data_IF_289176538195
#
_entry.id   IF_289176538195
#
_cell.length_a   1.000
_cell.length_b   1.000
_cell.length_c   1.000
_cell.angle_alpha   90.00
_cell.angle_beta   90.00
_cell.angle_gamma   90.00
#
_symmetry.space_group_name_H-M   'P 1'
#
loop_
_entity.id
_entity.type
_entity.pdbx_description
1 polymer ?
#
# COMPACT_ATOMS: atom_id res chain seq x y z
N UNK A 1 -22.39 23.21 23.30
CA UNK A 1 -20.96 23.96 22.93
C UNK A 1 -20.77 23.67 21.36
N UNK A 2 -21.67 24.82 20.80
CA UNK A 2 -21.66 24.97 19.45
C UNK A 2 -20.55 25.65 18.59
N UNK A 3 -19.09 25.21 18.25
CA UNK A 3 -18.54 25.06 17.99
C UNK A 3 -18.24 26.00 16.57
N UNK A 4 -18.08 27.37 16.43
CA UNK A 4 -18.28 28.47 15.27
C UNK A 4 -17.64 27.86 14.22
N UNK A 5 -18.11 27.71 12.92
CA UNK A 5 -16.85 27.31 11.88
C UNK A 5 -16.03 27.84 11.73
N UNK A 6 -14.96 27.55 11.40
CA UNK A 6 -13.54 28.32 11.26
C UNK A 6 -13.66 28.04 9.89
N UNK A 7 -14.23 29.59 9.52
CA UNK A 7 -14.26 30.52 7.85
C UNK A 7 -13.05 30.54 7.09
N UNK A 8 -12.04 30.35 7.41
CA UNK A 8 -10.31 30.95 7.71
C UNK A 8 -9.60 30.03 6.92
N UNK A 9 -9.27 28.62 7.61
CA UNK A 9 -8.03 27.77 7.30
C UNK A 9 -8.81 26.46 6.26
N UNK A 10 -8.13 26.08 5.20
CA UNK A 10 -8.63 24.82 4.34
C UNK A 10 -7.83 23.81 4.99
N UNK A 11 -8.16 22.26 4.69
CA UNK A 11 -7.65 21.33 4.84
C UNK A 11 -6.63 21.21 4.24
N UNK A 12 -6.25 21.63 2.70
CA UNK A 12 -5.79 21.81 1.70
C UNK A 12 -5.45 23.24 1.09
N UNK A 13 -4.18 23.84 1.09
CA UNK A 13 -3.34 24.88 0.67
C UNK A 13 -2.85 24.39 -0.55
N UNK A 14 -2.35 25.27 -1.42
CA UNK A 14 -1.56 25.53 -2.53
C UNK A 14 0.15 25.20 -2.08
N UNK A 15 0.40 24.96 -2.58
CA UNK A 15 2.36 24.68 -2.21
C UNK A 15 2.55 26.08 -2.28
N UNK A 16 3.29 27.16 -1.48
CA UNK A 16 4.30 27.85 -1.55
C UNK A 16 5.36 27.78 -0.62
N UNK A 17 6.03 29.18 -0.55
CA UNK A 17 7.82 28.76 -0.13
C UNK A 17 7.43 28.65 1.21
N UNK A 18 6.78 28.76 2.07
CA UNK A 18 6.61 27.24 3.19
C UNK A 18 6.50 26.53 3.37
N UNK A 19 6.48 25.66 2.34
CA UNK A 19 7.00 24.25 1.83
C UNK A 19 8.52 24.03 1.79
N UNK A 20 9.53 24.89 1.52
CA UNK A 20 10.38 24.31 0.81
C UNK A 20 11.16 24.26 1.41
N UNK A 21 12.30 23.04 1.61
CA UNK A 21 13.12 22.22 2.44
C UNK A 21 14.46 21.99 1.20
N UNK A 22 15.72 22.02 2.24
CA UNK A 22 16.76 21.75 2.22
C UNK A 22 17.24 19.82 1.06
N UNK A 23 16.02 19.35 2.12
CA UNK A 23 16.03 18.26 1.43
C UNK A 23 14.52 17.26 2.05
N UNK A 24 14.67 16.14 1.89
CA UNK A 24 13.56 15.29 2.55
C UNK A 24 13.33 15.55 3.81
N UNK A 25 14.57 15.33 4.43
CA UNK A 25 14.72 14.50 6.41
C UNK A 25 14.18 15.97 6.20
N UNK A 26 14.38 17.17 6.08
CA UNK A 26 14.62 18.43 6.37
C UNK A 26 13.04 19.03 6.91
N UNK A 27 12.99 19.94 7.80
CA UNK A 27 11.71 20.71 8.23
C UNK A 27 11.53 21.57 7.28
N UNK A 28 10.02 22.73 6.94
CA UNK A 28 8.72 21.74 7.32
C UNK A 28 8.49 20.44 7.31
N UNK A 29 7.83 19.70 7.84
CA UNK A 29 7.16 18.56 7.36
C UNK A 29 5.92 19.08 7.05
N UNK A 30 4.97 18.07 5.68
CA UNK A 30 3.76 18.60 5.76
C UNK A 30 2.95 17.50 4.62
N UNK A 31 1.86 17.17 4.70
CA UNK A 31 0.88 15.97 4.22
C UNK A 31 0.42 16.72 3.15
N UNK A 32 1.27 16.12 1.74
CA UNK A 32 1.19 17.03 0.44
C UNK A 32 0.92 16.04 -0.76
N UNK A 33 -0.31 15.96 -1.38
CA UNK A 33 -0.66 15.53 -2.56
C UNK A 33 -0.47 15.99 -3.72
N UNK A 34 1.05 16.06 -4.87
CA UNK A 34 1.72 16.49 -6.07
C UNK A 34 2.25 15.30 -6.34
N UNK A 35 1.33 14.82 -7.52
CA UNK A 35 1.89 14.90 -8.79
C UNK A 35 1.01 14.30 -9.97
N UNK A 36 0.89 15.57 -11.09
CA UNK A 36 0.06 15.14 -12.08
C UNK A 36 0.95 13.95 -13.16
N UNK A 37 0.04 13.24 -12.85
CA UNK A 37 0.37 11.82 -13.98
C UNK A 37 -0.05 12.66 -15.46
N UNK A 38 0.59 13.59 -16.02
CA UNK A 38 0.51 14.13 -17.40
C UNK A 38 0.56 13.37 -18.34
N UNK A 39 0.71 11.93 -18.34
CA UNK A 39 0.85 11.24 -19.65
C UNK A 39 0.23 9.62 -18.82
N UNK A 40 0.20 8.93 -19.62
CA UNK A 40 -0.01 7.44 -19.32
C UNK A 40 0.53 7.14 -18.37
N UNK A 41 0.16 6.08 -17.26
CA UNK A 41 0.97 5.19 -15.70
C UNK A 41 2.09 4.60 -16.77
N UNK A 42 3.17 4.47 -15.86
CA UNK A 42 4.46 3.69 -16.23
C UNK A 42 4.42 2.96 -15.18
N UNK A 43 4.90 1.17 -15.05
CA UNK A 43 5.26 0.69 -14.10
C UNK A 43 5.99 1.11 -13.24
N UNK A 44 6.84 1.99 -13.29
CA UNK A 44 7.64 2.71 -11.97
C UNK A 44 6.51 3.80 -11.17
N UNK A 45 5.56 4.37 -11.77
CA UNK A 45 4.38 4.87 -10.70
C UNK A 45 3.58 4.06 -9.78
N UNK A 46 3.09 2.80 -10.37
CA UNK A 46 2.85 1.84 -9.62
C UNK A 46 3.64 1.25 -8.55
N UNK A 47 4.51 1.48 -8.90
CA UNK A 47 6.31 0.97 -8.21
C UNK A 47 6.59 1.87 -6.95
N UNK A 48 6.35 2.94 -7.37
CA UNK A 48 6.69 4.15 -6.17
C UNK A 48 5.65 4.46 -5.28
N UNK A 49 4.47 4.34 -5.47
CA UNK A 49 3.35 4.17 -5.03
C UNK A 49 3.71 3.01 -4.31
N UNK A 50 3.64 1.85 -4.26
CA UNK A 50 3.81 0.64 -3.82
C UNK A 50 4.40 0.82 -2.75
N UNK A 51 5.94 1.15 -2.89
CA UNK A 51 6.73 1.62 -2.02
C UNK A 51 6.67 2.44 -0.86
N UNK A 52 5.73 3.28 -0.94
CA UNK A 52 5.21 4.56 -0.11
C UNK A 52 4.33 3.81 0.95
N UNK A 53 3.38 2.90 0.40
CA UNK A 53 2.49 2.34 1.43
C UNK A 53 2.96 1.58 1.96
N UNK A 54 3.96 0.65 1.52
CA UNK A 54 4.51 -0.50 2.09
C UNK A 54 5.67 0.06 3.51
N UNK A 55 6.17 1.18 3.31
CA UNK A 55 6.92 2.15 4.25
C UNK A 55 5.95 2.27 5.29
N UNK A 56 4.80 2.53 4.71
CA UNK A 56 3.73 3.63 6.01
C UNK A 56 3.03 2.10 6.37
N UNK A 57 3.08 1.03 5.61
CA UNK A 57 2.95 -0.37 6.97
C UNK A 57 3.79 -0.51 7.70
N UNK A 58 5.04 -0.72 7.54
CA UNK A 58 6.14 -1.33 7.98
C UNK A 58 6.52 -0.21 9.31
N UNK A 59 6.49 1.07 8.74
CA UNK A 59 6.25 2.42 10.24
C UNK A 59 5.24 1.68 11.14
N UNK A 60 4.04 1.77 10.62
CA UNK A 60 3.20 0.77 12.08
C UNK A 60 4.30 -0.18 12.59
N UNK A 61 4.53 -0.92 11.70
CA UNK A 61 4.91 -2.52 12.47
C UNK A 61 6.05 -1.75 13.74
N UNK A 62 6.87 -0.90 13.24
CA UNK A 62 7.82 -0.69 14.16
C UNK A 62 7.13 0.20 15.55
N UNK A 63 6.41 0.67 15.01
CA UNK A 63 5.54 1.61 16.52
C UNK A 63 5.26 0.69 17.26
N UNK A 64 4.29 -0.43 16.80
CA UNK A 64 3.39 -1.38 17.42
C UNK A 64 5.08 -2.48 18.43
N UNK A 65 6.31 -2.85 17.39
CA UNK A 65 7.30 -3.62 17.90
C UNK A 65 7.81 -2.52 19.19
N UNK A 66 7.99 -1.50 18.83
CA UNK A 66 8.40 -0.39 20.33
C UNK A 66 7.30 0.38 21.38
N UNK A 67 6.44 -0.78 21.85
CA UNK A 67 4.91 -0.08 22.34
C UNK A 67 4.89 1.31 22.19
N UNK A 68 4.19 1.99 21.14
CA UNK A 68 4.32 3.27 20.63
C UNK A 68 2.98 3.20 20.56
N UNK A 69 2.12 2.23 19.88
CA UNK A 69 0.65 2.29 19.77
C UNK A 69 0.10 0.51 19.75
N UNK A 70 -0.80 0.43 20.51
CA UNK A 70 -1.63 -0.94 20.91
C UNK A 70 -1.29 -1.83 19.33
N UNK A 71 -1.03 -3.02 19.39
CA UNK A 71 -1.61 -4.15 17.96
C UNK A 71 -2.79 -4.14 17.71
N UNK A 72 -3.47 -3.73 18.04
CA UNK A 72 -5.24 -4.25 18.09
C UNK A 72 -5.73 -2.79 17.44
N UNK A 73 -4.98 -1.41 17.67
CA UNK A 73 -5.25 -0.13 16.95
C UNK A 73 -4.66 -0.09 15.33
N UNK A 74 -3.43 -0.88 15.43
CA UNK A 74 -2.82 -0.61 14.14
C UNK A 74 -2.94 -2.09 13.24
N UNK A 75 -3.51 -3.13 13.81
CA UNK A 75 -3.54 -4.20 13.04
C UNK A 75 -4.29 -4.22 11.27
N UNK A 76 -5.54 -3.80 11.72
CA UNK A 76 -6.66 -3.04 10.49
C UNK A 76 -5.63 -2.58 9.33
N UNK A 77 -5.34 -1.40 10.03
CA UNK A 77 -4.78 -0.37 9.34
C UNK A 77 -3.33 -0.90 8.65
N UNK A 78 -2.25 -1.73 8.89
CA UNK A 78 -1.07 -2.47 8.73
C UNK A 78 -1.54 -3.44 7.86
N UNK A 79 -2.48 -3.93 7.89
CA UNK A 79 -2.70 -5.07 6.68
C UNK A 79 -3.52 -4.35 5.40
N UNK A 80 -4.47 -3.62 5.66
CA UNK A 80 -4.82 -2.64 4.70
C UNK A 80 -3.75 -1.97 3.88
N UNK A 81 -3.13 -1.45 4.65
CA UNK A 81 -1.44 -0.31 3.90
C UNK A 81 -0.75 -1.30 2.77
N UNK A 82 -0.35 -2.74 3.04
CA UNK A 82 -0.03 -3.95 2.84
C UNK A 82 -0.68 -4.15 1.75
N UNK A 83 -1.94 -4.53 1.86
CA UNK A 83 -2.36 -5.11 0.98
C UNK A 83 -2.63 -4.07 -0.07
N UNK A 84 -2.51 -2.93 0.14
CA UNK A 84 -2.58 -1.68 -1.26
C UNK A 84 -1.26 -1.86 -2.20
N UNK A 85 -0.27 -1.72 -0.74
CA UNK A 85 0.81 -1.86 -1.89
C UNK A 85 1.01 -3.14 -2.65
N UNK A 86 0.79 -4.24 -2.09
CA UNK A 86 0.61 -5.94 -3.05
C UNK A 86 -0.24 -5.36 -4.62
N UNK A 87 -1.67 -4.38 -4.32
CA UNK A 87 -2.03 -4.09 -5.51
C UNK A 87 -1.55 -3.53 -6.62
N UNK A 88 -0.77 -2.47 -6.18
CA UNK A 88 0.03 -1.50 -6.50
C UNK A 88 1.75 -2.23 -7.00
N UNK A 89 2.01 -3.10 -6.62
CA UNK A 89 2.94 -3.69 -7.08
C UNK A 89 2.56 -4.83 -8.13
N UNK A 90 1.16 -5.83 -8.35
CA UNK A 90 0.63 -6.44 -8.75
C UNK A 90 0.38 -5.68 -10.40
N UNK A 91 0.17 -4.15 -10.54
CA UNK A 91 -0.24 -3.42 -11.03
C UNK A 91 0.87 -2.90 -12.25
N UNK A 92 1.99 -2.78 -11.32
CA UNK A 92 3.32 -2.31 -12.01
C UNK A 92 3.79 -3.91 -12.83
N UNK A 93 3.90 -4.90 -12.05
CA UNK A 93 4.07 -6.13 -12.71
C UNK A 93 3.03 -6.46 -14.10
N UNK A 94 1.63 -6.05 -13.78
CA UNK A 94 0.98 -6.61 -15.22
C UNK A 94 1.20 -5.40 -16.30
N UNK A 95 1.25 -4.44 -15.88
CA UNK A 95 1.41 -3.22 -16.89
C UNK A 95 3.04 -3.74 -17.88
N UNK A 96 3.86 -3.77 -16.37
CA UNK A 96 5.08 -4.29 -17.47
C UNK A 96 5.42 -5.72 -18.42
N UNK A 97 4.80 -6.40 -17.80
CA UNK A 97 4.23 -7.38 -19.09
C UNK A 97 3.59 -7.58 -20.22
N UNK A 98 2.74 -6.86 -19.92
CA UNK A 98 1.39 -6.65 -21.13
C UNK A 98 1.34 -5.57 -21.73
N UNK A 99 1.89 -4.36 -21.20
CA UNK A 99 2.39 -2.99 -21.83
C UNK A 99 0.33 -2.13 -21.60
N UNK A 100 -0.28 -2.93 -21.00
CA UNK A 100 -1.62 -2.15 -20.37
C UNK A 100 -2.25 -2.36 -18.85
N UNK A 101 -2.04 -1.40 -18.62
CA UNK A 101 -2.97 -0.94 -16.98
C UNK A 101 -4.13 -1.79 -16.85
N UNK A 102 -4.17 -2.61 -15.79
CA UNK A 102 -5.19 -3.34 -15.01
C UNK A 102 -6.04 -2.52 -14.02
N UNK A 103 -7.46 -2.34 -14.50
CA UNK A 103 -8.57 -1.28 -13.61
C UNK A 103 -8.78 -2.62 -12.70
N UNK A 104 -9.47 -2.22 -11.94
CA UNK A 104 -10.54 -2.76 -10.76
C UNK A 104 -9.15 -2.74 -9.05
N UNK A 105 -9.65 -3.39 -8.31
CA UNK A 105 -8.62 -3.95 -7.02
C UNK A 105 -8.69 -5.32 -6.49
N UNK A 106 -9.04 -6.06 -7.71
CA UNK A 106 -8.99 -7.88 -7.30
C UNK A 106 -7.51 -8.38 -7.54
N UNK A 107 -7.14 -8.98 -6.16
CA UNK A 107 -6.22 -9.22 -6.64
C UNK A 107 -5.94 -10.88 -7.28
N UNK A 108 -7.30 -11.65 -7.26
CA UNK A 108 -7.22 -12.78 -7.64
C UNK A 108 -7.25 -12.16 -9.58
N UNK A 109 -7.38 -11.43 -10.03
CA UNK A 109 -7.65 -10.80 -10.91
C UNK A 109 -6.33 -10.37 -11.49
N UNK A 110 -5.59 -9.79 -10.77
CA UNK A 110 -4.25 -9.45 -11.25
C UNK A 110 -3.46 -10.44 -11.31
N UNK A 111 -3.64 -11.35 -10.51
CA UNK A 111 -2.46 -12.67 -10.37
C UNK A 111 -2.96 -13.00 -11.57
N UNK A 112 -3.73 -13.23 -11.90
CA UNK A 112 -4.24 -14.30 -13.11
C UNK A 112 -3.31 -13.53 -15.14
N UNK A 113 -3.14 -12.36 -14.60
CA UNK A 113 -2.51 -11.53 -15.58
C UNK A 113 -0.83 -11.47 -15.39
N UNK A 114 -0.44 -12.13 -14.34
CA UNK A 114 0.91 -11.78 -13.86
C UNK A 114 1.66 -13.28 -14.72
N UNK A 115 2.48 -13.38 -15.08
CA UNK A 115 3.58 -14.65 -15.51
C UNK A 115 4.83 -14.78 -14.71
N UNK A 116 5.44 -15.94 -14.37
CA UNK A 116 6.54 -16.27 -13.66
C UNK A 116 6.34 -16.11 -12.04
N UNK A 117 5.59 -16.18 -11.65
CA UNK A 117 5.47 -15.51 -10.24
C UNK A 117 5.45 -17.08 -9.54
N UNK A 118 6.50 -17.37 -8.41
CA UNK A 118 6.53 -18.51 -7.88
C UNK A 118 4.84 -19.06 -7.04
N UNK A 119 5.22 -20.23 -6.64
CA UNK A 119 3.67 -20.62 -6.25
C UNK A 119 3.09 -20.60 -4.83
N UNK A 120 4.63 -20.09 -3.81
CA UNK A 120 4.33 -19.50 -2.87
C UNK A 120 4.10 -17.62 -2.74
N UNK A 121 4.03 -17.40 -3.39
CA UNK A 121 3.80 -15.70 -3.96
C UNK A 121 2.42 -16.19 -4.44
N UNK A 122 2.08 -16.68 -5.29
CA UNK A 122 0.46 -16.99 -5.26
C UNK A 122 -0.57 -17.37 -4.19
N UNK A 123 -0.15 -18.23 -3.46
CA UNK A 123 -0.58 -18.59 -2.36
C UNK A 123 -0.52 -17.24 -1.33
N UNK A 124 0.40 -17.04 -1.29
CA UNK A 124 -0.10 -15.60 -0.42
C UNK A 124 -1.04 -14.57 -0.49
N UNK A 125 -0.75 -14.09 -1.93
CA UNK A 125 -1.74 -13.33 -2.22
C UNK A 125 -2.97 -13.62 -2.53
N UNK A 126 -3.34 -14.67 -2.68
CA UNK A 126 -4.64 -15.76 -2.67
C UNK A 126 -5.09 -15.18 -1.17
N UNK A 127 -4.33 -15.61 -0.34
CA UNK A 127 -4.54 -15.13 1.16
C UNK A 127 -5.16 -13.79 1.50
N UNK A 128 -3.99 -13.33 1.33
CA UNK A 128 -4.18 -11.52 1.34
C UNK A 128 -5.29 -11.30 0.11
N UNK A 129 -6.09 -11.55 -0.74
CA UNK A 129 -7.73 -11.89 -1.56
C UNK A 129 -8.61 -12.25 -0.59
N UNK A 130 -8.40 -13.03 0.41
CA UNK A 130 -9.41 -13.78 0.86
C UNK A 130 -9.65 -13.10 1.64
N UNK A 131 -8.42 -12.54 2.53
CA UNK A 131 -9.07 -11.40 3.78
C UNK A 131 -9.98 -10.39 3.51
N UNK A 132 -9.65 -10.08 2.24
CA UNK A 132 -10.45 -8.31 2.19
C UNK A 132 -10.51 -8.71 0.43
N UNK A 133 -11.38 -9.07 0.28
CA UNK A 133 -11.75 -9.40 -1.41
C UNK A 133 -11.78 -8.15 -2.28
N UNK A 134 -12.68 -6.96 -1.90
CA UNK A 134 -12.81 -6.04 -2.26
C UNK A 134 -12.11 -4.43 -1.92
N UNK A 135 -10.87 -4.82 -1.13
CA UNK A 135 -10.76 -3.43 -0.50
C UNK A 135 -11.30 -2.85 0.51
N UNK A 136 -12.16 -3.21 1.16
CA UNK A 136 -13.51 -2.76 1.84
C UNK A 136 -13.01 -2.95 3.31
N UNK A 137 -12.90 -4.75 3.42
CA UNK A 137 -13.36 -6.07 4.85
C UNK A 137 -12.67 -4.90 6.09
N UNK A 138 -11.25 -4.89 5.16
CA UNK A 138 -10.29 -4.02 6.19
C UNK A 138 -10.62 -2.43 7.31
N UNK A 139 -11.64 -2.07 6.57
CA UNK A 139 -12.11 -0.40 6.89
C UNK A 139 -13.35 0.06 6.94
N UNK A 140 -14.41 -1.05 7.25
CA UNK A 140 -15.62 -0.97 7.58
C UNK A 140 -16.41 -1.72 8.13
N UNK A 141 -16.76 -2.29 9.43
CA UNK A 141 -17.26 -2.89 10.19
C UNK A 141 -18.38 -4.06 9.58
N UNK A 142 -18.97 -3.02 8.77
CA UNK A 142 -20.37 -4.34 8.23
C UNK A 142 -19.69 -5.17 7.01
N UNK A 143 -19.09 -5.00 6.66
CA UNK A 143 -18.08 -5.89 5.80
C UNK A 143 -17.43 -7.35 6.29
N UNK A 144 -17.93 -8.36 5.70
CA UNK A 144 -17.44 -9.48 6.14
C UNK A 144 -15.87 -9.42 5.25
N UNK A 145 -15.18 -8.77 6.32
CA UNK A 145 -13.65 -9.47 6.54
C UNK A 145 -14.02 -11.07 7.12
N UNK A 146 -13.43 -11.82 6.30
CA UNK A 146 -13.29 -13.10 6.58
C UNK A 146 -12.50 -13.07 8.16
N UNK A 147 -12.90 -12.99 9.06
CA UNK A 147 -12.75 -13.47 9.74
C UNK A 147 -12.02 -14.70 10.60
N UNK A 148 -11.41 -14.94 9.67
CA UNK A 148 -10.33 -16.46 10.18
C UNK A 148 -9.59 -15.80 11.29
N UNK A 149 -9.70 -16.98 12.36
CA UNK A 149 -8.47 -16.60 13.55
C UNK A 149 -6.66 -16.59 12.97
N UNK A 150 -6.73 -15.72 11.95
CA UNK A 150 -5.36 -16.07 11.09
C UNK A 150 -4.79 -14.62 12.02
N UNK A 151 -3.86 -14.77 12.45
CA UNK A 151 -2.82 -13.98 13.21
C UNK A 151 -1.35 -14.08 12.31
N UNK A 152 -0.21 -13.44 12.94
CA UNK A 152 1.53 -13.59 12.47
C UNK A 152 1.78 -12.58 13.59
N UNK A 153 2.94 -13.07 14.42
CA UNK A 153 3.39 -12.80 15.26
C UNK A 153 4.10 -11.60 14.64
N UNK A 154 4.33 -10.45 15.19
CA UNK A 154 5.22 -9.08 14.33
C UNK A 154 6.41 -9.69 13.90
N UNK A 155 7.21 -10.02 14.04
CA UNK A 155 8.61 -10.30 13.38
C UNK A 155 7.94 -11.47 12.03
N UNK A 156 7.64 -12.17 12.12
CA UNK A 156 6.81 -13.22 10.91
C UNK A 156 6.14 -12.12 10.07
N UNK A 157 5.31 -11.50 10.11
CA UNK A 157 4.42 -10.68 9.26
C UNK A 157 5.67 -9.83 9.04
N UNK A 158 6.99 -9.01 9.53
CA UNK A 158 7.82 -8.33 8.99
C UNK A 158 8.67 -9.10 7.85
N UNK A 159 8.95 -10.16 8.08
CA UNK A 159 9.94 -11.29 7.12
C UNK A 159 9.14 -11.21 6.00
N UNK A 160 7.60 -11.58 6.15
CA UNK A 160 7.04 -12.37 5.04
C UNK A 160 6.87 -11.47 4.52
N UNK A 161 6.04 -10.14 4.69
CA UNK A 161 5.53 -9.30 4.42
C UNK A 161 6.71 -8.49 3.34
N UNK A 162 8.34 -8.14 3.64
CA UNK A 162 9.45 -7.42 3.09
C UNK A 162 9.40 -8.26 1.81
N UNK A 163 9.90 -10.09 2.18
CA UNK A 163 10.10 -10.76 1.28
C UNK A 163 8.82 -11.13 0.05
N UNK A 164 7.18 -11.20 0.57
CA UNK A 164 6.23 -10.98 -0.33
C UNK A 164 6.65 -9.82 -1.45
N UNK A 165 6.98 -8.55 -0.92
CA UNK A 165 6.62 -7.12 -1.75
C UNK A 165 8.07 -7.17 -3.06
N UNK A 166 9.53 -7.22 -1.69
CA UNK A 166 10.52 -7.45 -2.80
C UNK A 166 10.80 -8.41 -3.91
N UNK A 167 9.81 -9.45 -3.75
CA UNK A 167 9.52 -10.52 -5.25
C UNK A 167 8.77 -10.29 -5.66
N UNK A 168 7.77 -8.75 -5.81
CA UNK A 168 7.16 -8.14 -6.37
C UNK A 168 7.43 -6.87 -7.31
N UNK A 169 8.43 -6.23 -6.38
CA UNK A 169 9.02 -5.32 -6.86
C UNK A 169 10.21 -5.69 -7.91
N UNK A 170 10.81 -6.78 -7.69
CA UNK A 170 11.55 -7.76 -8.61
C UNK A 170 10.95 -7.46 -10.45
N UNK A 171 9.53 -8.54 -10.07
CA UNK A 171 9.14 -8.69 -11.38
C UNK A 171 8.45 -7.66 -12.39
N UNK A 172 8.29 -6.29 -11.32
CA UNK A 172 7.98 -5.00 -12.16
C UNK A 172 8.93 -4.87 -12.99
N UNK A 173 10.21 -4.97 -12.85
CA UNK A 173 11.40 -4.57 -13.38
C UNK A 173 12.38 -5.44 -14.12
N UNK A 174 12.09 -6.59 -13.74
CA UNK A 174 12.78 -7.84 -14.93
C UNK A 174 12.53 -7.62 -16.53
N UNK A 175 13.83 -7.69 -17.39
CA UNK A 175 13.24 -8.00 -18.89
C UNK A 175 12.41 -9.40 -18.64
N UNK A 176 11.60 -9.67 -19.58
CA UNK A 176 11.13 -11.35 -19.70
C UNK A 176 12.22 -11.57 -20.87
N UNK A 177 13.10 -12.49 -20.24
CA UNK A 177 13.85 -13.24 -20.88
C UNK A 177 12.90 -14.38 -22.00
#
# INVERSE_FOLDING_TARGET
MIVQPNTGTKLFEEIDERFERDDEWSFPKSVSIGWPILEKPKPNDFRDFSIRYYEASRSLCEMVSRNKIEDYVASFPIIFLFRHSVELALKAVVLHQTGKSAAGHDLSVLLKKVTGMPDWVVNWVSELHRLDERSTGLRYPDTDVAFFEAGSLMPEWQEKTERLHAVLLALSQGHIR
#
